data_IF_027421132722
#
_entry.id   IF_027421132722
#
_cell.length_a   1.000
_cell.length_b   1.000
_cell.length_c   1.000
_cell.angle_alpha   90.00
_cell.angle_beta   90.00
_cell.angle_gamma   90.00
#
_symmetry.space_group_name_H-M   'P 1'
#
loop_
_entity.id
_entity.type
_entity.pdbx_description
1 polymer ?
#
# COMPACT_ATOMS: atom_id res chain seq x y z
N UNK A 1 -16.54 68.79 30.34
CA UNK A 1 -16.47 67.58 29.43
C UNK A 1 -16.52 66.62 30.46
N UNK A 2 -17.83 65.69 30.55
CA UNK A 2 -17.73 65.17 31.63
C UNK A 2 -17.84 63.67 30.97
N UNK A 3 -16.60 63.05 31.51
CA UNK A 3 -16.59 61.42 31.14
C UNK A 3 -17.00 60.48 31.86
N UNK A 4 -18.48 60.02 31.09
CA UNK A 4 -19.55 59.04 31.47
C UNK A 4 -18.33 57.65 31.79
N UNK A 5 -18.55 57.57 32.99
CA UNK A 5 -18.00 56.10 33.90
C UNK A 5 -18.61 55.17 33.33
N UNK A 6 -17.37 54.31 32.71
CA UNK A 6 -17.58 52.70 32.26
C UNK A 6 -18.65 51.96 33.08
N UNK A 7 -19.53 51.49 32.77
CA UNK A 7 -20.04 50.37 32.78
C UNK A 7 -19.72 49.02 33.76
N UNK A 8 -19.50 48.21 34.48
CA UNK A 8 -18.89 47.39 35.44
C UNK A 8 -18.78 46.01 34.56
N UNK A 9 -19.54 45.96 33.45
CA UNK A 9 -19.67 44.60 32.21
C UNK A 9 -19.03 45.45 31.34
N UNK A 10 -18.75 46.78 30.85
CA UNK A 10 -18.13 46.93 29.92
C UNK A 10 -16.46 46.89 30.39
N UNK A 11 -16.19 46.98 31.54
CA UNK A 11 -15.16 46.61 32.05
C UNK A 11 -14.69 45.38 32.19
N UNK A 12 -15.21 44.62 32.06
CA UNK A 12 -14.93 43.16 31.82
C UNK A 12 -14.77 42.73 30.70
N UNK A 13 -15.92 43.07 29.40
CA UNK A 13 -15.80 43.15 28.50
C UNK A 13 -14.20 43.07 27.96
N UNK A 14 -13.78 44.50 28.14
CA UNK A 14 -12.28 45.20 27.74
C UNK A 14 -11.45 44.37 28.47
N UNK A 15 -11.17 43.34 29.12
CA UNK A 15 -10.51 42.49 29.93
C UNK A 15 -10.14 41.25 29.28
N UNK A 16 -11.43 41.18 28.90
CA UNK A 16 -11.76 39.62 28.13
C UNK A 16 -11.20 39.71 26.23
N UNK A 17 -11.14 40.98 26.32
CA UNK A 17 -10.51 41.50 24.61
C UNK A 17 -9.10 41.46 24.68
N UNK A 18 -8.67 42.22 26.02
CA UNK A 18 -7.28 42.52 26.15
C UNK A 18 -6.72 41.09 26.57
N UNK A 19 -6.84 40.11 26.88
CA UNK A 19 -6.93 38.79 27.01
C UNK A 19 -6.21 38.18 25.82
N UNK A 20 -7.05 37.94 24.94
CA UNK A 20 -7.72 37.28 23.68
C UNK A 20 -6.88 38.40 22.85
N UNK A 21 -6.57 39.56 22.97
CA UNK A 21 -5.30 40.13 22.00
C UNK A 21 -4.50 39.67 22.13
N UNK A 22 -3.51 39.42 23.66
CA UNK A 22 -2.61 39.40 23.84
C UNK A 22 -2.00 38.25 23.48
N UNK A 23 -3.44 36.94 23.94
CA UNK A 23 -2.96 35.11 23.01
C UNK A 23 -2.79 35.43 21.68
N UNK A 24 -3.57 36.25 20.84
CA UNK A 24 -3.55 36.40 19.57
C UNK A 24 -1.81 37.04 18.91
N UNK A 25 -1.58 38.26 19.40
CA UNK A 25 -0.16 38.62 19.55
C UNK A 25 0.73 37.65 19.38
N UNK A 26 1.07 36.89 20.63
CA UNK A 26 1.69 35.56 21.15
C UNK A 26 1.76 34.61 19.90
N UNK A 27 0.35 34.38 19.18
CA UNK A 27 0.61 33.24 18.07
C UNK A 27 0.92 34.18 17.12
N UNK A 28 0.85 35.20 16.67
CA UNK A 28 1.27 36.19 14.98
C UNK A 28 2.87 36.26 15.52
N UNK A 29 3.41 36.55 17.01
CA UNK A 29 4.92 36.18 16.88
C UNK A 29 5.66 35.26 16.76
N UNK A 30 4.60 33.97 17.17
CA UNK A 30 5.16 32.53 17.02
C UNK A 30 5.33 32.22 15.63
N UNK A 31 4.12 32.77 15.12
CA UNK A 31 3.87 31.98 13.38
C UNK A 31 5.22 33.43 12.39
N UNK A 32 5.29 34.51 12.84
CA UNK A 32 6.57 35.45 12.33
C UNK A 32 7.91 34.77 12.73
N UNK A 33 8.25 34.12 13.50
CA UNK A 33 9.63 33.83 13.88
C UNK A 33 9.49 32.30 13.25
N UNK A 34 8.58 31.53 13.13
CA UNK A 34 8.16 30.79 12.38
C UNK A 34 8.81 30.74 10.50
N UNK A 35 8.44 32.22 9.79
CA UNK A 35 8.16 32.70 8.74
C UNK A 35 9.46 32.76 8.52
N UNK A 36 10.14 33.22 9.38
CA UNK A 36 11.55 33.59 8.94
C UNK A 36 12.76 32.29 9.35
N UNK A 37 12.33 31.50 9.39
CA UNK A 37 13.27 29.64 9.41
C UNK A 37 13.55 29.62 8.28
N UNK A 38 14.31 29.19 7.85
CA UNK A 38 14.91 28.88 6.66
C UNK A 38 14.40 27.52 5.78
N UNK A 39 13.70 26.53 7.05
CA UNK A 39 13.18 25.05 6.99
C UNK A 39 11.72 25.88 6.47
N UNK A 40 11.19 26.96 6.83
CA UNK A 40 9.49 27.09 6.21
C UNK A 40 9.40 27.57 5.07
N UNK A 41 10.79 28.35 4.28
CA UNK A 41 10.91 28.06 2.54
C UNK A 41 11.12 26.97 2.05
N UNK A 42 12.35 26.07 2.90
CA UNK A 42 12.46 24.90 2.11
C UNK A 42 11.12 23.74 2.39
N UNK A 43 10.31 24.02 3.35
CA UNK A 43 9.03 23.36 3.44
C UNK A 43 8.47 23.36 2.83
N UNK A 44 7.96 25.34 2.01
CA UNK A 44 6.83 25.78 0.85
C UNK A 44 7.59 25.02 -0.85
N UNK A 45 8.83 25.03 -1.06
CA UNK A 45 9.08 24.38 -1.97
C UNK A 45 9.03 22.72 -1.98
N UNK A 46 8.93 22.28 -1.43
CA UNK A 46 8.70 21.01 -1.17
C UNK A 46 6.75 20.59 -1.50
N UNK A 47 5.88 21.29 -0.99
CA UNK A 47 4.86 21.18 -1.30
C UNK A 47 4.19 20.20 -2.34
N UNK A 48 4.72 20.72 -3.36
CA UNK A 48 4.17 20.21 -4.66
C UNK A 48 4.55 18.82 -4.98
N UNK A 49 5.94 18.89 -4.44
CA UNK A 49 6.74 17.58 -4.32
C UNK A 49 5.82 16.43 -3.30
N UNK A 50 5.20 16.62 -2.19
CA UNK A 50 4.77 15.83 -1.39
C UNK A 50 2.77 15.67 -1.97
N UNK A 51 2.15 16.67 -2.52
CA UNK A 51 1.35 16.61 -3.37
C UNK A 51 1.87 15.81 -4.64
N UNK A 52 2.14 15.76 -5.43
CA UNK A 52 2.76 14.58 -6.46
C UNK A 52 3.07 13.52 -5.93
N UNK A 53 3.89 13.57 -4.61
CA UNK A 53 4.13 12.36 -4.17
C UNK A 53 2.79 11.46 -3.71
N UNK A 54 2.21 12.16 -3.21
CA UNK A 54 0.47 11.49 -2.89
C UNK A 54 -0.25 11.24 -3.83
N UNK A 55 -0.66 12.41 -4.63
CA UNK A 55 -1.17 11.76 -5.82
C UNK A 55 -0.94 10.26 -6.75
N UNK A 56 0.60 10.42 -6.44
CA UNK A 56 1.06 9.01 -7.19
C UNK A 56 0.96 7.66 -7.04
N UNK A 57 0.59 8.14 -5.35
CA UNK A 57 0.64 6.77 -4.09
C UNK A 57 -0.42 6.30 -4.24
N UNK A 58 -1.66 7.54 -4.34
CA UNK A 58 -2.99 7.33 -4.28
C UNK A 58 -3.44 6.58 -6.07
N UNK A 59 -2.44 7.02 -7.09
CA UNK A 59 -2.89 5.90 -8.52
C UNK A 59 -2.30 4.82 -8.13
N UNK A 60 -1.35 4.68 -7.51
CA UNK A 60 -0.48 3.24 -7.54
C UNK A 60 -1.54 1.94 -6.54
N UNK A 61 -2.20 2.91 -5.38
CA UNK A 61 -3.04 2.14 -4.67
C UNK A 61 -4.09 1.30 -5.39
N UNK A 62 -4.75 2.32 -6.36
CA UNK A 62 -6.04 2.33 -6.92
C UNK A 62 -5.59 1.13 -8.52
N UNK A 63 -4.56 0.84 -8.86
CA UNK A 63 -4.04 0.05 -10.25
C UNK A 63 -3.75 -1.28 -8.92
N UNK A 64 -3.04 -1.40 -7.79
CA UNK A 64 -2.73 -2.55 -7.17
C UNK A 64 -4.17 -3.16 -6.66
N UNK A 65 -5.42 -2.22 -6.44
CA UNK A 65 -6.69 -2.92 -5.87
C UNK A 65 -7.17 -3.11 -7.57
N UNK A 66 -7.10 -2.72 -8.15
CA UNK A 66 -8.25 -2.97 -9.29
C UNK A 66 -7.18 -4.40 -9.86
N UNK A 67 -5.73 -4.21 -9.27
CA UNK A 67 -5.01 -5.71 -10.23
C UNK A 67 -5.67 -6.77 -9.14
N UNK A 68 -5.53 -6.64 -7.80
CA UNK A 68 -5.79 -7.79 -6.97
C UNK A 68 -7.06 -8.50 -7.39
N UNK A 69 -8.36 -7.80 -7.28
CA UNK A 69 -9.60 -7.81 -7.92
C UNK A 69 -9.78 -8.58 -9.34
N UNK A 70 -9.34 -8.45 -10.23
CA UNK A 70 -8.88 -8.94 -11.64
C UNK A 70 -8.64 -10.26 -11.24
N UNK A 71 -7.36 -10.69 -10.77
CA UNK A 71 -6.82 -11.74 -10.14
C UNK A 71 -7.57 -12.51 -9.27
N UNK A 72 -8.40 -12.03 -8.26
CA UNK A 72 -9.10 -12.46 -7.57
C UNK A 72 -10.63 -12.98 -8.23
N UNK A 73 -11.12 -12.49 -9.17
CA UNK A 73 -12.10 -12.88 -9.81
C UNK A 73 -11.45 -14.46 -10.97
N UNK A 74 -10.42 -14.03 -11.57
CA UNK A 74 -9.89 -15.32 -12.36
C UNK A 74 -9.63 -16.24 -11.20
N UNK A 75 -9.43 -16.34 -9.88
CA UNK A 75 -9.32 -17.77 -9.36
C UNK A 75 -10.88 -17.94 -8.91
N UNK A 76 -11.67 -16.99 -8.42
CA UNK A 76 -13.41 -17.72 -8.81
C UNK A 76 -13.84 -18.18 -9.85
N UNK A 77 -13.57 -17.88 -10.87
CA UNK A 77 -13.66 -18.36 -12.16
C UNK A 77 -12.92 -20.48 -12.13
N UNK A 78 -11.88 -20.18 -12.03
CA UNK A 78 -10.81 -21.43 -11.86
C UNK A 78 -11.25 -22.36 -10.80
N UNK A 79 -11.67 -22.12 -10.05
CA UNK A 79 -12.19 -22.70 -9.10
C UNK A 79 -13.82 -23.35 -9.67
N UNK A 80 -14.64 -22.64 -10.08
CA UNK A 80 -15.81 -22.94 -10.45
C UNK A 80 -15.36 -23.85 -12.23
N UNK A 81 -14.67 -23.67 -12.56
CA UNK A 81 -14.43 -24.85 -13.78
C UNK A 81 -13.99 -26.40 -12.71
N UNK A 82 -15.37 -27.25 -12.92
CA UNK A 82 -15.84 -28.40 -12.20
C UNK A 82 -16.54 -29.27 -12.39
N UNK A 83 -16.59 -29.05 -13.63
CA UNK A 83 -17.63 -29.82 -14.36
C UNK A 83 -17.77 -29.74 -16.35
N UNK A 84 -17.07 -31.13 -16.32
CA UNK A 84 -17.18 -31.42 -17.89
C UNK A 84 -15.71 -31.89 -18.72
N UNK A 85 -14.96 -31.04 -18.47
CA UNK A 85 -13.53 -31.97 -19.64
C UNK A 85 -12.39 -31.48 -18.49
N UNK A 86 -11.69 -32.55 -18.68
CA UNK A 86 -10.34 -33.03 -18.07
C UNK A 86 -9.20 -32.07 -18.26
N UNK A 87 -9.06 -30.67 -18.35
CA UNK A 87 -7.97 -29.95 -18.12
C UNK A 87 -7.90 -29.12 -16.79
N UNK A 88 -6.80 -29.78 -16.20
CA UNK A 88 -6.42 -29.75 -14.34
C UNK A 88 -7.03 -28.41 -13.52
N UNK A 89 -7.77 -28.80 -13.34
CA UNK A 89 -9.02 -27.97 -12.62
C UNK A 89 -8.17 -28.14 -11.26
N UNK A 90 -7.42 -27.21 -10.53
CA UNK A 90 -6.85 -27.74 -9.15
C UNK A 90 -5.80 -26.60 -9.17
N UNK A 91 -5.25 -25.54 -9.65
CA UNK A 91 -3.98 -24.66 -9.56
C UNK A 91 -4.85 -23.58 -8.84
N UNK A 92 -3.75 -23.23 -7.82
CA UNK A 92 -3.98 -21.77 -7.08
C UNK A 92 -3.83 -20.92 -7.80
N UNK A 93 -2.92 -21.27 -9.08
CA UNK A 93 -2.33 -20.37 -9.56
C UNK A 93 -3.01 -19.68 -11.29
N UNK A 94 -2.96 -18.68 -11.26
CA UNK A 94 -3.85 -17.93 -12.47
C UNK A 94 -2.75 -17.16 -13.51
N UNK A 95 -3.43 -17.38 -14.63
CA UNK A 95 -2.81 -17.23 -15.92
C UNK A 95 -2.74 -15.74 -16.22
N UNK A 96 -3.50 -14.61 -15.44
CA UNK A 96 -2.80 -13.04 -15.16
C UNK A 96 -2.53 -12.62 -16.60
N UNK A 97 -3.51 -12.25 -17.28
CA UNK A 97 -3.39 -11.91 -18.72
C UNK A 97 -4.31 -10.72 -18.91
N UNK A 98 -5.22 -10.15 -18.01
CA UNK A 98 -6.13 -9.19 -17.83
C UNK A 98 -5.45 -8.72 -16.80
N UNK A 99 -4.14 -8.60 -15.85
CA UNK A 99 -4.01 -7.70 -14.70
C UNK A 99 -2.97 -6.86 -15.36
N UNK A 100 -3.00 -5.32 -14.97
CA UNK A 100 -2.51 -4.56 -15.81
C UNK A 100 -0.86 -4.23 -14.73
N UNK A 101 -0.85 -4.79 -13.68
CA UNK A 101 0.73 -4.67 -13.40
C UNK A 101 1.18 -6.15 -13.87
N UNK A 102 0.64 -6.76 -13.95
CA UNK A 102 1.34 -8.42 -14.33
C UNK A 102 1.95 -7.87 -15.97
N UNK A 103 1.13 -7.37 -16.66
CA UNK A 103 1.01 -6.87 -18.32
C UNK A 103 2.22 -5.46 -18.37
N UNK A 104 2.46 -4.50 -17.03
CA UNK A 104 3.61 -3.72 -17.20
C UNK A 104 4.78 -4.04 -16.98
N UNK A 105 4.82 -5.73 -15.54
CA UNK A 105 5.90 -5.71 -15.70
C UNK A 105 6.26 -6.93 -17.05
N UNK A 106 5.34 -7.68 -17.66
CA UNK A 106 6.00 -8.39 -19.03
C UNK A 106 6.07 -7.56 -20.29
N UNK A 107 5.86 -6.36 -20.42
CA UNK A 107 6.43 -5.33 -21.09
C UNK A 107 7.59 -4.63 -20.69
N UNK A 108 7.92 -4.30 -19.33
CA UNK A 108 9.31 -3.78 -19.38
C UNK A 108 10.28 -4.74 -18.74
N UNK A 109 10.01 -5.99 -19.14
CA UNK A 109 10.96 -7.10 -19.28
C UNK A 109 11.66 -7.24 -20.69
N UNK A 110 11.39 -6.98 -21.58
CA UNK A 110 11.64 -6.31 -22.81
C UNK A 110 13.20 -4.85 -22.72
N UNK A 111 13.14 -4.42 -21.82
CA UNK A 111 13.86 -3.68 -21.71
C UNK A 111 14.44 -3.84 -19.95
N UNK A 112 15.69 -4.91 -20.12
CA UNK A 112 16.48 -5.14 -19.35
C UNK A 112 17.36 -3.94 -18.28
N UNK A 113 17.05 -3.67 -17.11
CA UNK A 113 16.67 -4.01 -15.91
C UNK A 113 15.65 -3.30 -15.47
N UNK A 114 14.51 -2.91 -16.05
CA UNK A 114 13.90 -2.40 -15.88
C UNK A 114 12.80 -3.05 -15.00
N UNK A 115 12.41 -4.18 -15.48
CA UNK A 115 10.90 -4.67 -14.68
C UNK A 115 11.45 -5.02 -13.31
N UNK A 116 12.61 -5.74 -13.25
CA UNK A 116 13.56 -5.61 -11.38
C UNK A 116 13.45 -4.32 -10.90
N UNK A 117 13.43 -3.38 -11.01
CA UNK A 117 13.68 -1.85 -10.67
C UNK A 117 11.87 -1.80 -10.55
N UNK A 118 10.89 -1.94 -11.39
CA UNK A 118 9.57 -1.89 -11.36
C UNK A 118 8.95 -2.78 -9.97
N UNK A 119 9.36 -4.22 -10.03
CA UNK A 119 9.18 -4.99 -9.11
C UNK A 119 9.31 -4.47 -7.77
N UNK A 120 10.75 -4.58 -7.89
CA UNK A 120 11.22 -3.82 -6.23
C UNK A 120 10.40 -2.61 -5.89
N UNK A 121 10.02 -1.53 -6.80
CA UNK A 121 8.98 -0.07 -6.22
C UNK A 121 7.89 -0.35 -5.64
N UNK A 122 7.16 -1.42 -6.69
CA UNK A 122 5.80 -2.72 -6.17
C UNK A 122 6.15 -2.93 -4.67
N UNK A 123 7.44 -3.57 -4.26
CA UNK A 123 7.05 -4.40 -3.36
C UNK A 123 7.75 -3.09 -2.11
N UNK A 124 8.44 -2.81 -2.14
CA UNK A 124 8.64 -1.08 -1.50
C UNK A 124 7.63 -0.69 -0.72
N UNK A 125 6.65 -0.28 -2.46
CA UNK A 125 5.62 0.43 -1.99
C UNK A 125 4.69 -0.19 -1.20
N UNK A 126 4.60 -1.64 -1.28
CA UNK A 126 3.18 -2.29 -0.59
C UNK A 126 4.32 -2.47 0.99
N UNK A 127 5.48 -2.57 1.01
CA UNK A 127 6.02 -2.44 2.28
C UNK A 127 5.88 -1.25 3.34
N UNK A 128 5.68 0.13 2.29
CA UNK A 128 5.94 1.32 2.88
C UNK A 128 4.32 1.52 3.32
N UNK A 129 3.25 1.25 2.50
CA UNK A 129 1.41 0.91 3.03
C UNK A 129 1.67 0.42 4.42
N UNK A 130 2.27 -0.56 4.47
CA UNK A 130 1.95 -1.72 5.76
C UNK A 130 2.71 -0.85 7.30
N UNK A 131 3.58 -0.70 6.22
CA UNK A 131 4.71 -0.09 7.95
C UNK A 131 3.90 1.89 8.34
N UNK A 132 3.36 2.61 7.14
CA UNK A 132 2.16 3.37 7.28
C UNK A 132 1.31 3.10 8.23
N UNK A 133 0.27 1.82 7.95
CA UNK A 133 -0.86 1.35 8.30
C UNK A 133 -0.80 1.19 9.72
N UNK A 134 0.61 0.42 9.95
CA UNK A 134 1.13 0.41 11.59
C UNK A 134 1.24 1.45 12.53
N UNK A 135 2.05 2.72 11.76
CA UNK A 135 2.21 3.45 12.47
C UNK A 135 1.23 4.61 12.72
N UNK A 136 0.20 5.11 11.56
CA UNK A 136 -1.44 5.37 12.08
C UNK A 136 -2.55 4.83 12.78
N UNK A 137 -2.23 3.07 12.57
CA UNK A 137 -3.62 2.85 13.05
C UNK A 137 -3.22 2.07 14.62
N UNK A 138 -1.73 1.72 14.51
CA UNK A 138 -0.87 1.10 16.05
C UNK A 138 -1.28 -0.33 16.13
N UNK A 139 -1.16 -1.31 16.87
CA UNK A 139 -1.21 -2.66 16.82
C UNK A 139 -2.48 -2.68 17.65
N UNK A 140 -3.44 -3.02 17.38
CA UNK A 140 -4.95 -3.22 17.76
C UNK A 140 -4.87 -4.79 17.44
N UNK A 141 -5.03 -5.52 18.47
CA UNK A 141 -6.17 -6.48 18.55
C UNK A 141 -7.50 -6.25 18.58
N UNK A 142 -8.79 -6.68 17.34
CA UNK A 142 -9.55 -6.33 17.26
C UNK A 142 -10.41 -5.73 18.18
N UNK A 143 -10.24 -5.10 19.52
CA UNK A 143 -11.12 -4.46 20.33
C UNK A 143 -9.81 -4.02 21.56
N UNK A 144 -8.73 -4.46 21.57
CA UNK A 144 -7.63 -4.01 22.40
C UNK A 144 -6.56 -3.24 21.88
N UNK A 145 -6.12 -2.16 22.38
CA UNK A 145 -4.84 -1.23 21.71
C UNK A 145 -3.99 -1.68 22.77
N UNK A 146 -3.09 -2.79 21.96
CA UNK A 146 -1.57 -2.59 22.49
C UNK A 146 -0.43 -2.14 22.98
N UNK A 147 -0.52 -0.90 21.19
CA UNK A 147 0.88 -0.16 20.86
C UNK A 147 -0.04 0.77 20.50
N UNK A 148 0.91 2.21 20.60
CA UNK A 148 0.34 3.35 19.95
C UNK A 148 1.73 3.71 19.92
N UNK A 149 1.49 4.04 18.46
CA UNK A 149 3.21 4.40 18.01
C UNK A 149 3.17 5.73 18.28
N UNK A 150 3.55 6.34 19.18
CA UNK A 150 4.00 7.81 19.58
C UNK A 150 5.44 8.27 18.68
N UNK A 151 5.89 9.42 18.28
CA UNK A 151 7.09 9.94 17.94
C UNK A 151 7.65 10.06 19.22
N UNK A 152 8.87 9.65 18.89
CA UNK A 152 9.53 10.06 20.28
C UNK A 152 8.91 9.55 21.61
N UNK A 153 8.50 8.84 21.97
CA UNK A 153 7.59 8.53 23.18
C UNK A 153 6.93 6.97 23.13
N UNK A 154 7.38 5.75 21.95
CA UNK A 154 7.26 4.84 21.77
C UNK A 154 8.15 3.84 23.31
N UNK A 155 8.03 2.88 23.70
CA UNK A 155 8.54 2.52 24.39
C UNK A 155 9.27 1.03 23.75
N UNK A 156 10.37 0.71 24.32
CA UNK A 156 11.94 -0.43 23.33
C UNK A 156 11.22 -1.54 22.86
N UNK A 157 10.27 -1.78 24.31
CA UNK A 157 9.30 -3.17 23.86
C UNK A 157 8.49 -2.86 22.61
N UNK A 158 7.43 -1.87 22.38
CA UNK A 158 6.85 -1.70 21.50
C UNK A 158 7.08 -1.53 20.34
N UNK A 159 8.31 -1.49 20.06
CA UNK A 159 9.47 -1.27 19.01
C UNK A 159 9.22 -2.39 18.37
N UNK A 160 10.14 -3.56 19.21
CA UNK A 160 10.37 -4.61 18.88
C UNK A 160 8.88 -5.76 18.51
N UNK A 161 8.05 -4.87 19.62
CA UNK A 161 6.55 -5.82 18.69
C UNK A 161 6.35 -4.98 17.86
N UNK A 162 6.32 -4.40 16.96
CA UNK A 162 6.30 -3.62 15.51
C UNK A 162 7.18 -4.42 14.53
N UNK A 163 8.50 -4.15 15.02
CA UNK A 163 9.70 -4.96 13.94
C UNK A 163 8.90 -6.40 13.78
N UNK A 164 8.91 -7.39 15.15
CA UNK A 164 8.06 -8.55 14.56
C UNK A 164 6.99 -9.11 14.06
N UNK A 165 6.29 -7.92 14.16
CA UNK A 165 4.93 -7.85 13.26
C UNK A 165 5.01 -7.71 12.00
N UNK A 166 6.03 -6.98 11.37
CA UNK A 166 6.54 -6.42 10.21
C UNK A 166 6.99 -7.78 9.62
N UNK A 167 8.30 -8.36 10.41
CA UNK A 167 8.65 -9.34 9.96
C UNK A 167 8.02 -10.97 9.77
N UNK A 168 6.77 -10.88 10.55
CA UNK A 168 6.26 -11.98 10.15
C UNK A 168 5.03 -11.64 8.60
N UNK A 169 4.90 -10.31 8.71
CA UNK A 169 3.90 -9.69 7.51
C UNK A 169 4.88 -9.63 6.58
N UNK A 170 6.10 -10.32 6.20
CA UNK A 170 6.58 -10.31 5.15
C UNK A 170 5.94 -11.76 4.40
N UNK A 171 5.61 -12.64 5.05
CA UNK A 171 4.94 -13.89 4.14
C UNK A 171 3.68 -13.28 3.61
N UNK A 172 2.61 -12.92 4.63
CA UNK A 172 1.45 -12.35 3.57
C UNK A 172 2.04 -11.24 2.51
N UNK A 173 2.75 -10.50 2.71
CA UNK A 173 3.23 -9.90 1.62
C UNK A 173 3.98 -10.39 0.62
N UNK A 174 4.53 -11.57 0.63
CA UNK A 174 4.97 -12.56 -0.74
C UNK A 174 3.98 -13.15 -1.64
N UNK A 175 2.70 -13.55 -0.10
CA UNK A 175 1.52 -13.99 -0.88
C UNK A 175 0.98 -13.12 -1.92
N UNK A 176 0.80 -11.75 -1.06
CA UNK A 176 -0.28 -10.62 -1.88
C UNK A 176 0.64 -9.84 -3.59
N UNK A 177 1.88 -10.42 -3.37
CA UNK A 177 3.04 -10.08 -4.84
C UNK A 177 2.34 -10.72 -5.97
N UNK A 178 1.83 -11.96 -4.96
CA UNK A 178 1.36 -13.72 -6.29
C UNK A 178 0.11 -12.95 -6.90
N UNK A 179 -0.76 -12.24 -5.96
CA UNK A 179 -1.99 -11.66 -6.34
C UNK A 179 -1.81 -10.19 -6.68
N UNK A 180 -0.66 -9.82 -6.47
CA UNK A 180 -0.88 -8.29 -7.91
C UNK A 180 -0.24 -8.82 -8.89
N UNK A 181 0.94 -9.86 -9.62
CA UNK A 181 1.01 -10.06 -10.30
C UNK A 181 1.38 -11.51 -10.82
N UNK A 182 0.45 -12.18 -10.98
CA UNK A 182 0.27 -13.92 -11.03
C UNK A 182 1.29 -14.28 -11.60
N UNK A 183 1.70 -14.29 -13.18
CA UNK A 183 2.28 -14.52 -13.83
C UNK A 183 4.05 -14.42 -13.66
N UNK A 184 4.25 -12.99 -13.47
CA UNK A 184 5.31 -12.44 -13.64
C UNK A 184 6.27 -13.13 -12.53
N UNK A 185 5.03 -13.05 -10.75
CA UNK A 185 5.75 -13.48 -9.96
C UNK A 185 5.84 -15.21 -9.51
N UNK A 186 5.31 -15.64 -10.79
CA UNK A 186 4.93 -17.07 -10.72
C UNK A 186 6.57 -17.48 -11.65
N UNK A 187 6.61 -17.53 -12.63
CA UNK A 187 7.93 -18.07 -13.65
C UNK A 187 8.85 -16.75 -14.34
N UNK A 188 8.39 -15.69 -13.65
CA UNK A 188 9.05 -14.05 -14.32
C UNK A 188 8.76 -13.90 -15.98
N UNK A 189 10.04 -13.65 -16.69
CA UNK A 189 9.62 -13.39 -17.98
C UNK A 189 10.02 -14.93 -18.89
N UNK A 190 9.73 -15.53 -18.24
CA UNK A 190 10.14 -17.20 -18.31
C UNK A 190 9.28 -17.30 -19.75
N UNK A 191 9.47 -17.83 -21.23
CA UNK A 191 8.99 -18.31 -22.42
C UNK A 191 9.19 -19.23 -22.57
N UNK A 192 7.99 -20.25 -23.53
CA UNK A 192 8.72 -21.64 -24.09
C UNK A 192 7.83 -21.54 -25.56
N UNK A 193 8.19 -22.93 -26.31
CA UNK A 193 7.78 -23.23 -27.58
C UNK A 193 6.98 -24.26 -27.31
N UNK A 194 5.71 -23.75 -27.61
CA UNK A 194 4.28 -24.95 -27.70
C UNK A 194 4.69 -25.80 -28.61
N UNK A 195 5.18 -25.59 -29.56
CA UNK A 195 5.48 -26.39 -31.03
C UNK A 195 6.70 -27.04 -30.88
N UNK A 196 6.68 -28.64 -31.54
CA UNK A 196 7.51 -29.50 -31.36
C UNK A 196 7.93 -29.92 -32.97
N UNK A 197 9.06 -29.85 -33.40
CA UNK A 197 9.04 -30.32 -35.00
C UNK A 197 10.33 -31.01 -34.83
N UNK A 198 10.34 -32.40 -35.15
CA UNK A 198 11.22 -33.40 -35.14
C UNK A 198 11.49 -33.77 -33.66
N UNK A 199 11.33 -33.89 -32.86
CA UNK A 199 11.05 -33.86 -31.23
C UNK A 199 12.01 -32.84 -30.88
N UNK A 200 12.61 -31.83 -31.41
CA UNK A 200 13.04 -30.55 -30.62
C UNK A 200 11.75 -29.33 -30.62
N UNK A 201 11.64 -29.03 -29.55
CA UNK A 201 11.06 -27.42 -29.49
C UNK A 201 11.70 -26.26 -29.95
N UNK A 202 11.44 -26.10 -31.50
CA UNK A 202 12.22 -24.88 -32.12
C UNK A 202 11.09 -23.94 -32.39
N UNK A 203 11.04 -23.08 -32.05
CA UNK A 203 9.85 -22.06 -32.93
C UNK A 203 10.26 -20.59 -33.42
N UNK A 204 11.99 -20.64 -34.20
CA UNK A 204 12.46 -19.90 -34.89
C UNK A 204 11.31 -19.59 -36.36
N UNK A 205 10.78 -20.53 -37.08
CA UNK A 205 9.95 -20.40 -37.81
C UNK A 205 8.37 -19.81 -37.59
N UNK A 206 8.37 -20.17 -36.22
CA UNK A 206 6.51 -19.99 -36.23
C UNK A 206 7.07 -19.11 -34.61
N UNK A 207 7.13 -17.68 -34.57
CA UNK A 207 6.98 -16.91 -32.91
C UNK A 207 6.28 -16.84 -32.20
N UNK A 208 4.86 -16.91 -33.43
CA UNK A 208 3.65 -17.28 -32.89
C UNK A 208 2.66 -18.59 -31.96
N UNK A 209 4.59 -19.42 -32.07
CA UNK A 209 4.16 -20.35 -31.03
C UNK A 209 5.08 -20.28 -29.73
N UNK A 210 5.18 -19.15 -29.62
CA UNK A 210 6.02 -18.40 -28.33
C UNK A 210 5.05 -18.21 -27.28
N UNK A 211 4.60 -18.62 -25.79
CA UNK A 211 3.55 -18.29 -25.05
C UNK A 211 4.44 -18.21 -24.01
N UNK A 212 4.11 -17.53 -22.89
CA UNK A 212 4.87 -17.45 -21.30
C UNK A 212 4.87 -18.41 -20.57
N UNK A 213 5.59 -18.99 -19.90
CA UNK A 213 5.53 -20.33 -18.58
C UNK A 213 3.97 -20.11 -17.75
N UNK A 214 3.11 -21.25 -18.05
CA UNK A 214 1.90 -20.54 -16.70
C UNK A 214 2.12 -22.50 -16.11
N UNK A 215 0.97 -23.03 -15.45
CA UNK A 215 0.56 -24.16 -15.15
C UNK A 215 0.42 -25.14 -15.70
N UNK A 216 -0.11 -24.79 -17.32
CA UNK A 216 0.37 -25.93 -18.02
C UNK A 216 1.53 -26.17 -18.88
N UNK A 217 3.02 -25.58 -18.76
CA UNK A 217 3.91 -25.70 -19.06
C UNK A 217 4.64 -26.74 -18.88
N UNK A 218 5.54 -27.35 -19.35
CA UNK A 218 6.43 -28.73 -18.99
C UNK A 218 7.40 -28.13 -17.93
N UNK A 219 7.76 -28.71 -17.11
CA UNK A 219 8.42 -28.69 -15.86
C UNK A 219 10.13 -28.66 -16.41
N UNK A 220 10.41 -29.37 -17.35
CA UNK A 220 11.30 -29.32 -17.71
C UNK A 220 12.26 -28.01 -18.61
N UNK A 221 10.94 -26.87 -18.97
CA UNK A 221 11.38 -25.95 -19.25
C UNK A 221 11.36 -24.68 -18.56
N UNK A 222 10.24 -24.55 -18.10
CA UNK A 222 9.66 -23.74 -17.50
C UNK A 222 9.83 -23.69 -15.70
N UNK A 223 11.05 -23.23 -15.00
CA UNK A 223 11.20 -23.46 -13.47
C UNK A 223 10.33 -22.18 -12.72
N UNK A 224 9.55 -22.20 -11.81
CA UNK A 224 8.81 -21.90 -11.35
C UNK A 224 9.63 -20.73 -10.00
N UNK A 225 9.49 -19.87 -9.77
CA UNK A 225 9.84 -18.68 -8.65
C UNK A 225 10.32 -19.26 -7.38
N UNK A 226 11.31 -18.90 -6.73
CA UNK A 226 11.43 -19.32 -5.31
C UNK A 226 10.11 -19.16 -4.54
N UNK A 227 9.11 -18.07 -4.85
CA UNK A 227 8.28 -17.45 -4.34
C UNK A 227 6.98 -18.15 -4.68
N UNK A 228 7.08 -18.50 -5.46
CA UNK A 228 6.02 -19.38 -6.54
C UNK A 228 5.65 -20.92 -5.50
N UNK A 229 7.32 -21.27 -5.49
CA UNK A 229 7.25 -22.52 -5.15
C UNK A 229 6.87 -22.63 -3.43
N UNK A 230 7.56 -21.91 -2.73
CA UNK A 230 7.05 -21.65 -1.10
C UNK A 230 5.56 -21.42 -1.00
N UNK A 231 5.05 -20.32 -1.81
CA UNK A 231 3.51 -20.36 -1.19
C UNK A 231 2.68 -21.61 -1.89
N UNK A 232 2.98 -22.62 -3.10
CA UNK A 232 2.86 -23.44 -3.46
C UNK A 232 2.57 -24.75 -2.41
N UNK A 233 4.02 -25.08 -2.19
CA UNK A 233 4.33 -25.67 -0.50
C UNK A 233 3.42 -25.47 0.50
N UNK A 234 3.43 -24.21 0.77
CA UNK A 234 2.66 -24.01 2.17
C UNK A 234 1.09 -24.23 2.19
N UNK A 235 0.57 -23.80 1.22
CA UNK A 235 -0.74 -24.29 0.26
C UNK A 235 -1.13 -25.37 0.54
N UNK A 236 -0.26 -26.47 -0.08
CA UNK A 236 -0.35 -27.79 -0.08
C UNK A 236 -0.58 -28.49 1.28
N UNK A 237 0.33 -28.56 2.31
CA UNK A 237 1.23 -28.77 3.13
C UNK A 237 -0.24 -28.74 4.00
N UNK A 238 -0.59 -27.30 4.14
CA UNK A 238 -1.85 -26.88 5.18
C UNK A 238 -2.42 -25.82 4.40
N UNK A 239 -3.81 -26.52 4.21
CA UNK A 239 -4.90 -25.71 2.84
C UNK A 239 -5.48 -24.87 4.17
N UNK A 240 -5.69 -24.98 5.70
CA UNK A 240 -5.99 -23.70 6.18
C UNK A 240 -5.46 -22.65 5.78
N UNK A 241 -4.17 -22.12 5.78
CA UNK A 241 -3.14 -21.41 4.93
C UNK A 241 -3.84 -20.49 4.25
N UNK A 242 -4.09 -21.65 3.11
CA UNK A 242 -4.44 -20.97 1.88
C UNK A 242 -5.84 -20.67 1.67
N UNK A 243 -6.29 -20.90 2.60
CA UNK A 243 -7.89 -20.73 2.67
C UNK A 243 -8.10 -19.10 3.25
N UNK A 244 -7.22 -19.20 4.64
CA UNK A 244 -7.32 -17.62 5.45
C UNK A 244 -6.24 -16.46 4.51
N UNK A 245 -5.59 -16.97 3.39
CA UNK A 245 -5.32 -15.98 2.07
C UNK A 245 -6.00 -15.84 1.30
N UNK A 246 -6.31 -16.40 0.58
CA UNK A 246 -7.66 -16.37 0.03
C UNK A 246 -8.51 -15.44 0.29
N UNK A 247 -9.15 -15.66 1.65
CA UNK A 247 -10.36 -14.98 2.26
C UNK A 247 -9.99 -13.61 2.80
N UNK A 248 -8.53 -13.41 3.00
CA UNK A 248 -8.22 -12.27 3.35
C UNK A 248 -7.98 -11.06 2.15
N UNK A 249 -7.85 -11.67 1.16
CA UNK A 249 -7.73 -10.78 -0.44
C UNK A 249 -9.24 -10.12 -0.66
N UNK A 250 -10.00 -10.90 -0.17
CA UNK A 250 -11.45 -10.17 -0.02
C UNK A 250 -11.68 -9.39 0.77
N UNK A 251 -12.18 -9.50 1.83
CA UNK A 251 -11.75 -8.99 3.24
C UNK A 251 -10.95 -7.06 2.68
N UNK A 252 -9.08 -7.41 2.07
CA UNK A 252 -8.54 -6.29 2.00
C UNK A 252 -9.59 -5.75 0.90
N UNK A 253 -9.69 -5.83 -0.33
CA UNK A 253 -10.42 -5.23 -1.11
C UNK A 253 -11.48 -4.73 -0.74
N UNK A 254 -12.34 -5.70 0.37
CA UNK A 254 -14.06 -4.76 0.43
C UNK A 254 -13.56 -3.51 2.00
N UNK A 255 -12.36 -3.93 2.05
CA UNK A 255 -12.17 -2.37 3.23
C UNK A 255 -11.34 -1.52 2.94
N UNK A 256 -10.68 -1.74 1.47
CA UNK A 256 -9.92 -0.89 0.69
C UNK A 256 -10.82 -0.38 -0.15
N UNK A 257 -12.45 -0.62 -0.71
CA UNK A 257 -13.32 -0.30 -1.53
C UNK A 257 -13.97 1.06 -0.42
N UNK A 258 -14.16 0.43 1.12
CA UNK A 258 -14.67 1.07 1.71
C UNK A 258 -14.32 2.47 2.63
N UNK A 259 -12.81 1.97 2.57
CA UNK A 259 -11.80 3.14 3.24
C UNK A 259 -11.96 4.03 1.47
N UNK A 260 -11.39 3.85 0.45
CA UNK A 260 -11.71 4.89 -0.39
C UNK A 260 -13.07 5.27 -0.81
N UNK A 261 -14.63 5.21 -0.55
CA UNK A 261 -15.41 5.89 -0.50
C UNK A 261 -15.41 6.90 0.45
N UNK A 262 -15.12 6.35 1.66
CA UNK A 262 -14.89 7.34 3.04
C UNK A 262 -13.82 8.62 2.61
N UNK A 263 -12.74 8.19 2.01
CA UNK A 263 -11.84 9.22 1.89
C UNK A 263 -12.20 10.15 1.28
N UNK A 264 -13.02 9.29 -0.08
CA UNK A 264 -13.68 11.04 -1.12
C UNK A 264 -14.79 11.95 -0.73
N UNK A 265 -15.75 10.47 0.40
CA UNK A 265 -17.22 11.94 1.43
C UNK A 265 -16.10 12.74 2.31
N UNK A 266 -15.17 12.51 3.15
CA UNK A 266 -14.56 13.27 4.55
C UNK A 266 -13.60 13.58 3.93
N UNK A 267 -13.26 14.23 2.93
CA UNK A 267 -11.89 15.21 2.06
C UNK A 267 -11.86 15.98 3.55
N UNK A 268 -13.21 16.92 3.59
CA UNK A 268 -13.25 18.26 4.26
C UNK A 268 -12.44 17.91 5.49
N UNK A 269 -12.92 16.76 6.41
CA UNK A 269 -12.56 17.34 7.87
C UNK A 269 -10.90 16.60 8.39
N UNK A 270 -10.60 15.93 7.29
CA UNK A 270 -8.90 15.52 7.21
C UNK A 270 -7.85 16.14 7.49
N UNK A 271 -8.44 17.43 6.35
CA UNK A 271 -6.89 18.57 6.25
C UNK A 271 -7.03 19.18 7.73
N UNK A 272 -8.25 19.91 7.86
CA UNK A 272 -8.04 19.99 9.61
C UNK A 272 -7.17 19.49 10.55
N UNK A 273 -7.77 17.54 10.67
CA UNK A 273 -6.89 17.57 11.61
C UNK A 273 -5.64 17.32 11.26
N UNK A 274 -5.12 16.87 10.19
CA UNK A 274 -3.51 17.19 9.92
C UNK A 274 -2.61 18.28 10.07
N UNK A 275 -3.80 19.48 9.82
CA UNK A 275 -2.89 20.67 10.67
C UNK A 275 -2.30 21.30 11.88
N UNK A 276 -3.62 20.48 12.57
CA UNK A 276 -3.63 20.12 14.36
C UNK A 276 -2.61 19.66 14.54
N UNK A 277 -2.11 18.66 13.69
CA UNK A 277 -1.55 17.56 14.53
C UNK A 277 0.48 17.97 13.92
N UNK A 278 0.56 18.51 12.67
CA UNK A 278 1.32 18.96 12.78
C UNK A 278 1.87 20.13 13.17
N UNK A 279 1.08 20.99 13.93
CA UNK A 279 0.84 22.48 14.68
C UNK A 279 1.32 21.86 16.22
N UNK A 280 0.94 20.59 16.72
CA UNK A 280 1.20 20.45 17.84
C UNK A 280 2.23 19.78 18.08
N UNK A 281 2.87 18.63 16.66
CA UNK A 281 4.33 18.39 16.92
C UNK A 281 5.78 19.22 17.10
N UNK A 282 5.33 20.60 16.42
CA UNK A 282 6.09 21.52 15.92
C UNK A 282 5.92 22.26 17.42
N UNK A 283 4.88 22.36 18.66
CA UNK A 283 5.46 23.17 19.32
C UNK A 283 6.73 22.92 20.20
N UNK A 284 7.48 24.20 20.22
CA UNK A 284 8.56 23.58 21.37
C UNK A 284 8.19 22.84 22.68
N UNK A 285 8.92 21.90 22.94
CA UNK A 285 8.62 21.69 24.43
C UNK A 285 9.15 22.74 25.26
N UNK A 286 8.36 23.22 25.78
CA UNK A 286 8.54 24.03 26.93
C UNK A 286 8.67 23.56 28.38
N UNK A 287 10.74 23.41 28.24
CA UNK A 287 11.15 22.61 29.29
C UNK A 287 11.39 24.03 30.28
#
# INVERSE_FOLDING_TARGET
>A
MGGRRLTDRDQHDLVTLQESESSLQRRIHHLTTREKSFLHRCSCALRPFKILFGTAALAGSVVVLFSVVLTAMERVKGRFCGGGDGKGCGGWMVEGEWNPVNLGLLWSSQYFPLDSILLTLVILYLFLCTLSALVHIGLRVPWIRILEIKRRATPPQGLLLATSVLIVGMLPLSYFVVGVAPQYAGWGNQVYCNATFGGVRDCRDLPVAIIPCGVEAPADVCTPTVVSTLIHRITFSMPFFGSAYYYSQWIFVAVALVGLVVAVGNGKGREEEEEEDEDLERAPLVR
#
